data_IF_179074831740
#
_entry.id   IF_179074831740
#
_cell.length_a   1.000
_cell.length_b   1.000
_cell.length_c   1.000
_cell.angle_alpha   90.00
_cell.angle_beta   90.00
_cell.angle_gamma   90.00
#
_symmetry.space_group_name_H-M   'P 1'
#
loop_
_entity.id
_entity.type
_entity.pdbx_description
1 polymer ?
#
# COMPACT_ATOMS: atom_id res chain seq x y z
N UNK A 1 18.22 63.73 71.03
CA UNK A 1 16.65 62.79 71.51
C UNK A 1 16.39 62.36 70.25
N UNK A 2 15.78 60.90 70.71
CA UNK A 2 14.67 60.58 70.93
C UNK A 2 14.13 61.04 69.41
N UNK A 3 12.89 59.77 68.90
CA UNK A 3 12.50 58.42 69.38
C UNK A 3 11.94 57.95 68.35
N UNK A 4 12.25 56.53 68.84
CA UNK A 4 11.26 55.25 67.86
C UNK A 4 9.64 55.32 67.77
N UNK A 5 8.84 54.86 67.09
CA UNK A 5 7.78 54.80 67.07
C UNK A 5 7.63 54.55 65.85
N UNK A 6 7.72 53.50 64.93
CA UNK A 6 6.39 52.25 65.13
C UNK A 6 4.81 52.35 64.13
N UNK A 7 4.81 51.60 63.11
CA UNK A 7 3.81 50.81 62.21
C UNK A 7 2.91 51.19 61.69
N UNK A 8 2.42 51.38 60.55
CA UNK A 8 1.34 50.73 60.15
C UNK A 8 1.28 49.73 58.90
N UNK A 9 0.67 48.33 59.12
CA UNK A 9 0.40 47.35 58.03
C UNK A 9 -0.49 47.75 57.68
N UNK A 10 -1.21 48.34 56.53
CA UNK A 10 -2.51 47.61 56.46
C UNK A 10 -3.07 48.77 54.67
N UNK A 11 -2.79 47.98 53.89
CA UNK A 11 -3.62 47.40 52.74
C UNK A 11 -3.38 46.88 51.64
N UNK A 12 -3.34 45.58 52.02
CA UNK A 12 -2.86 44.75 51.01
C UNK A 12 -4.46 44.84 50.35
N UNK A 13 -4.55 45.67 49.12
CA UNK A 13 -5.66 45.55 48.01
C UNK A 13 -5.41 44.43 46.76
N UNK A 14 -5.70 42.93 47.30
CA UNK A 14 -5.68 42.24 46.21
C UNK A 14 -5.93 42.41 44.68
N UNK A 15 -5.26 42.87 43.97
CA UNK A 15 -5.60 42.97 42.71
C UNK A 15 -5.33 41.68 41.87
N UNK A 16 -6.66 41.24 41.55
CA UNK A 16 -6.35 39.71 40.93
C UNK A 16 -5.24 40.02 39.71
N UNK A 17 -4.59 39.23 39.24
CA UNK A 17 -4.69 39.61 37.37
C UNK A 17 -5.44 38.50 36.94
N UNK A 18 -6.38 39.36 36.19
CA UNK A 18 -7.05 39.02 34.91
C UNK A 18 -6.65 37.44 34.13
N UNK A 19 -7.69 36.24 34.42
CA UNK A 19 -7.37 35.11 33.25
C UNK A 19 -7.78 35.73 32.16
N UNK A 20 -6.13 35.31 31.82
CA UNK A 20 -6.15 36.02 30.49
C UNK A 20 -4.73 35.55 29.47
N UNK A 21 -4.03 35.06 30.07
CA UNK A 21 -2.26 34.92 29.86
C UNK A 21 -2.49 33.24 29.67
N UNK A 22 -3.17 32.66 28.43
CA UNK A 22 -2.49 31.17 27.92
C UNK A 22 -1.39 31.35 27.96
N UNK A 23 -0.54 30.70 28.92
CA UNK A 23 1.00 30.26 28.97
C UNK A 23 0.43 28.48 28.58
N UNK A 24 0.50 29.18 26.74
CA UNK A 24 0.43 27.33 25.95
C UNK A 24 1.29 26.30 26.79
N UNK A 25 0.78 25.82 27.92
CA UNK A 25 1.77 24.77 28.34
C UNK A 25 1.99 23.85 26.61
N UNK A 26 3.25 24.14 26.66
CA UNK A 26 3.89 23.09 25.65
C UNK A 26 3.86 21.76 26.59
N UNK A 27 2.69 21.27 26.38
CA UNK A 27 3.25 19.72 27.11
C UNK A 27 4.32 18.98 26.14
N UNK A 28 5.47 18.43 26.68
CA UNK A 28 6.56 17.39 26.32
C UNK A 28 6.46 17.42 25.09
N UNK A 29 6.32 17.44 24.13
CA UNK A 29 6.26 17.31 22.77
C UNK A 29 6.14 15.45 22.46
N UNK A 30 5.56 14.93 22.55
CA UNK A 30 6.11 13.07 22.40
C UNK A 30 6.45 13.36 20.99
N UNK A 31 7.90 13.05 21.09
CA UNK A 31 8.81 12.33 19.89
C UNK A 31 9.09 10.69 19.44
N UNK A 32 9.11 10.40 18.37
CA UNK A 32 9.47 9.09 18.13
C UNK A 32 11.01 9.03 17.44
N UNK A 33 11.56 8.66 18.48
CA UNK A 33 13.43 8.41 18.12
C UNK A 33 13.38 7.09 16.62
N UNK A 34 13.82 7.46 15.73
CA UNK A 34 14.50 7.01 14.47
C UNK A 34 16.05 6.81 15.28
N UNK A 35 16.64 5.31 15.15
CA UNK A 35 18.24 5.19 14.83
C UNK A 35 18.21 4.19 14.43
N UNK A 36 18.69 4.02 13.26
CA UNK A 36 18.64 2.96 12.87
C UNK A 36 20.50 2.24 13.11
N UNK A 37 20.48 0.35 13.18
CA UNK A 37 21.04 -0.02 13.33
C UNK A 37 22.40 -0.28 12.94
N UNK A 38 23.67 0.11 14.10
CA UNK A 38 25.07 0.11 13.70
C UNK A 38 25.32 1.65 12.55
N UNK A 39 24.41 2.57 12.80
CA UNK A 39 24.49 3.39 12.41
C UNK A 39 25.11 4.74 13.94
N UNK A 40 25.56 5.83 13.47
CA UNK A 40 25.43 7.13 14.61
C UNK A 40 24.65 8.04 14.40
N UNK A 41 24.07 8.09 13.54
CA UNK A 41 22.91 9.36 13.38
C UNK A 41 21.84 8.85 13.86
N UNK A 42 20.88 9.83 14.73
CA UNK A 42 19.51 9.64 15.47
C UNK A 42 18.51 10.75 14.90
N UNK A 43 17.71 10.81 14.60
CA UNK A 43 16.14 11.64 14.27
C UNK A 43 15.04 11.43 15.13
N UNK A 44 15.08 12.50 16.06
CA UNK A 44 13.81 12.87 17.16
C UNK A 44 13.16 13.19 16.03
N UNK A 45 11.67 12.16 15.91
CA UNK A 45 10.37 13.19 15.41
C UNK A 45 9.37 13.34 16.12
N UNK A 46 9.08 14.52 15.83
CA UNK A 46 7.36 14.78 16.97
C UNK A 46 6.56 14.87 16.07
N UNK A 47 5.89 13.92 17.51
CA UNK A 47 4.61 13.06 16.98
C UNK A 47 3.65 14.06 16.16
N UNK A 48 3.45 15.25 16.51
CA UNK A 48 3.21 16.39 15.77
C UNK A 48 3.02 16.75 14.28
N UNK A 49 4.59 16.23 13.85
CA UNK A 49 4.74 16.33 12.46
C UNK A 49 4.50 15.41 11.76
N UNK A 50 4.40 14.07 12.35
CA UNK A 50 3.92 12.53 12.13
C UNK A 50 2.41 12.98 11.73
N UNK A 51 1.19 13.34 12.57
CA UNK A 51 -0.07 13.74 12.11
C UNK A 51 -0.30 14.81 11.34
N UNK A 52 -0.11 16.00 11.18
CA UNK A 52 0.30 17.01 10.64
C UNK A 52 0.91 16.40 8.72
N UNK A 53 1.92 16.01 8.69
CA UNK A 53 2.41 15.58 7.73
C UNK A 53 1.64 14.04 6.86
N UNK A 54 1.18 13.73 8.07
CA UNK A 54 0.34 12.15 7.03
C UNK A 54 -0.59 12.93 6.62
N UNK A 55 -1.46 14.28 7.56
CA UNK A 55 -2.98 14.28 6.39
C UNK A 55 -2.57 15.25 5.37
N UNK A 56 -1.35 16.00 5.00
CA UNK A 56 -1.15 16.45 4.36
C UNK A 56 -0.57 15.32 3.01
N UNK A 57 0.28 14.70 3.24
CA UNK A 57 0.28 13.16 2.36
C UNK A 57 -0.80 12.48 1.61
N UNK A 58 -1.85 12.46 2.44
CA UNK A 58 -2.61 11.61 2.17
C UNK A 58 -3.82 12.11 1.46
N UNK A 59 -4.23 13.98 1.87
CA UNK A 59 -4.22 14.55 0.82
C UNK A 59 -4.28 14.91 -0.89
N UNK A 60 -2.85 14.40 -0.82
CA UNK A 60 -1.69 14.71 -2.06
C UNK A 60 -2.02 13.16 -3.02
N UNK A 61 -2.16 12.08 -2.10
CA UNK A 61 -2.17 10.93 -2.33
C UNK A 61 -3.99 10.49 -2.71
N UNK A 62 -5.02 11.73 -2.58
CA UNK A 62 -6.06 11.06 -2.65
C UNK A 62 -6.89 11.75 -3.72
N UNK A 63 -5.76 13.13 -4.39
CA UNK A 63 -5.70 14.08 -5.63
C UNK A 63 -6.39 13.22 -6.94
N UNK A 64 -5.41 12.12 -7.29
CA UNK A 64 -5.40 11.35 -8.33
C UNK A 64 -5.55 9.65 -8.15
N UNK A 65 -6.57 9.33 -8.76
CA UNK A 65 -7.10 7.88 -8.03
C UNK A 65 -6.20 6.86 -8.94
N UNK A 66 -5.84 6.19 -7.54
CA UNK A 66 -4.89 4.75 -7.98
C UNK A 66 -3.45 5.48 -8.10
N UNK A 67 -3.03 6.84 -8.14
CA UNK A 67 -1.87 6.89 -8.58
C UNK A 67 -0.92 8.10 -7.11
N UNK A 68 -1.95 9.02 -6.79
CA UNK A 68 -2.13 10.12 -6.11
C UNK A 68 -0.74 11.01 -6.77
N UNK A 69 -0.66 12.03 -5.99
CA UNK A 69 0.85 13.10 -6.14
C UNK A 69 1.37 12.92 -5.34
N UNK A 70 2.56 13.39 -5.33
CA UNK A 70 3.80 13.58 -4.28
C UNK A 70 3.93 14.99 -3.93
N UNK A 71 3.82 15.44 -2.67
CA UNK A 71 4.04 17.02 -2.18
C UNK A 71 5.35 16.65 -1.20
N UNK A 72 6.10 17.60 -1.12
CA UNK A 72 7.13 17.76 -0.32
C UNK A 72 7.19 19.06 0.22
N UNK A 73 9.01 19.44 0.88
CA UNK A 73 9.07 20.40 1.33
C UNK A 73 10.23 20.14 1.88
N UNK A 74 9.92 21.56 2.86
CA UNK A 74 11.28 21.48 4.31
C UNK A 74 11.04 21.42 5.72
N UNK A 75 11.65 20.18 5.85
CA UNK A 75 11.75 19.79 7.32
C UNK A 75 12.52 20.74 8.31
N UNK A 76 12.04 21.46 9.52
CA UNK A 76 11.91 22.16 10.69
C UNK A 76 12.70 21.70 11.84
N UNK A 77 13.47 21.95 12.66
CA UNK A 77 13.50 21.32 14.06
C UNK A 77 15.24 22.21 14.25
N UNK A 78 15.85 21.32 14.60
CA UNK A 78 17.42 21.95 15.52
C UNK A 78 18.20 20.35 15.60
N UNK A 79 19.82 21.24 15.30
CA UNK A 79 20.62 20.00 15.69
C UNK A 79 21.20 20.17 17.14
N UNK A 80 20.52 19.10 17.95
CA UNK A 80 21.08 18.51 19.46
C UNK A 80 22.47 18.64 19.20
N UNK A 81 22.83 17.74 18.45
CA UNK A 81 24.51 17.46 19.25
C UNK A 81 25.22 17.06 17.29
N UNK A 82 26.59 16.54 17.28
CA UNK A 82 26.68 16.05 16.36
C UNK A 82 26.15 14.68 15.88
N UNK A 83 25.46 14.37 16.25
CA UNK A 83 24.80 12.99 15.50
C UNK A 83 23.12 12.85 15.57
N UNK A 84 22.26 14.04 15.79
CA UNK A 84 21.21 13.91 16.52
C UNK A 84 20.37 14.85 16.07
N UNK A 85 19.46 14.70 15.26
CA UNK A 85 18.63 16.23 14.59
C UNK A 85 17.60 15.66 15.26
N UNK A 86 16.41 17.11 15.39
CA UNK A 86 15.32 17.10 16.41
C UNK A 86 14.42 17.66 14.94
N UNK A 87 13.11 16.98 14.77
CA UNK A 87 12.33 17.28 13.64
C UNK A 87 11.05 17.62 14.15
N UNK A 88 10.88 18.92 14.86
CA UNK A 88 9.93 19.90 15.38
C UNK A 88 8.53 20.35 14.81
N UNK A 89 8.70 20.83 13.28
CA UNK A 89 8.12 21.04 12.16
C UNK A 89 8.05 20.61 11.04
N UNK A 90 7.23 21.55 9.54
CA UNK A 90 7.64 21.10 8.65
C UNK A 90 6.70 22.25 7.48
N UNK A 91 7.63 22.79 6.32
CA UNK A 91 7.34 23.68 5.45
C UNK A 91 6.85 23.12 4.33
N UNK A 92 5.32 22.59 3.85
CA UNK A 92 5.05 22.02 2.16
C UNK A 92 5.48 23.45 1.25
N UNK A 93 6.47 22.68 -0.04
CA UNK A 93 6.30 23.69 -1.14
C UNK A 93 5.71 23.61 -2.31
N UNK A 94 4.29 23.74 -2.31
CA UNK A 94 3.52 23.45 -3.81
C UNK A 94 4.71 23.26 -5.07
N UNK A 95 4.33 22.03 -5.50
CA UNK A 95 4.24 21.79 -7.23
C UNK A 95 3.82 21.51 -8.12
N UNK A 96 3.54 22.09 -8.99
CA UNK A 96 3.03 21.82 -10.12
C UNK A 96 2.52 20.44 -10.59
N UNK A 97 3.61 19.65 -10.70
CA UNK A 97 3.39 18.35 -11.32
C UNK A 97 3.41 17.94 -12.54
N UNK A 98 3.81 19.27 -13.43
CA UNK A 98 4.23 19.52 -15.02
C UNK A 98 5.05 18.46 -15.45
N UNK A 99 5.93 17.51 -14.85
CA UNK A 99 6.58 16.42 -15.70
C UNK A 99 5.73 15.48 -14.85
N UNK A 100 4.21 15.22 -14.59
CA UNK A 100 3.81 14.10 -14.01
C UNK A 100 3.06 14.18 -12.72
N UNK A 101 3.00 13.11 -11.60
CA UNK A 101 2.69 12.66 -10.56
C UNK A 101 3.66 13.08 -9.24
N UNK A 102 5.09 13.10 -9.86
CA UNK A 102 6.19 12.73 -9.17
C UNK A 102 6.20 14.51 -8.10
N UNK A 103 7.05 15.09 -7.51
CA UNK A 103 7.69 15.82 -7.24
C UNK A 103 8.99 16.44 -7.81
N UNK A 104 8.69 16.84 -8.75
CA UNK A 104 10.00 17.47 -9.43
C UNK A 104 9.53 18.86 -9.78
N UNK A 105 10.30 19.47 -9.12
CA UNK A 105 10.53 21.08 -9.21
C UNK A 105 10.80 21.43 -10.85
N UNK A 106 10.00 22.52 -11.25
CA UNK A 106 10.72 23.64 -11.95
C UNK A 106 12.12 24.59 -11.51
N UNK A 107 12.58 24.99 -12.30
CA UNK A 107 13.35 26.43 -11.70
C UNK A 107 12.58 27.03 -10.74
N UNK A 108 11.76 27.57 -11.25
CA UNK A 108 11.09 28.92 -10.61
C UNK A 108 10.19 28.06 -9.17
N UNK A 109 9.86 27.07 -9.15
CA UNK A 109 9.73 25.97 -8.12
C UNK A 109 10.67 25.73 -6.44
N UNK A 110 11.89 25.77 -7.67
CA UNK A 110 13.13 25.44 -6.80
C UNK A 110 13.59 26.33 -6.36
N UNK A 111 13.36 27.38 -6.66
CA UNK A 111 13.61 29.21 -6.23
C UNK A 111 13.13 29.42 -4.62
N UNK A 112 11.63 28.88 -5.26
CA UNK A 112 10.48 29.31 -4.03
C UNK A 112 11.21 28.08 -3.09
N UNK A 113 11.73 27.19 -3.39
CA UNK A 113 12.13 25.93 -2.02
C UNK A 113 13.19 26.55 -1.36
N UNK A 114 14.45 27.57 -2.04
CA UNK A 114 14.99 28.07 -1.89
C UNK A 114 14.77 29.15 -1.14
N UNK A 115 14.36 29.91 -1.38
CA UNK A 115 13.99 30.90 -0.38
C UNK A 115 13.26 30.88 0.78
N UNK A 116 11.88 29.72 0.82
CA UNK A 116 11.55 29.06 2.26
C UNK A 116 13.17 28.65 3.13
N UNK A 117 14.05 27.91 2.28
CA UNK A 117 15.59 27.60 3.27
C UNK A 117 15.65 28.99 3.28
N UNK A 118 15.95 29.82 3.25
CA UNK A 118 17.11 31.13 3.17
C UNK A 118 16.38 32.01 4.57
N UNK A 119 14.96 31.68 4.34
CA UNK A 119 14.35 32.57 5.20
C UNK A 119 14.55 32.16 6.60
N UNK A 120 14.02 30.30 7.09
CA UNK A 120 14.74 30.05 8.28
C UNK A 120 15.92 29.57 8.46
N UNK A 121 17.00 29.34 7.68
CA UNK A 121 18.56 29.68 7.33
C UNK A 121 18.89 30.80 8.42
N UNK A 122 18.14 32.25 8.20
CA UNK A 122 18.78 33.51 8.13
C UNK A 122 17.98 33.89 9.63
N UNK A 123 16.99 33.35 10.48
CA UNK A 123 16.52 33.17 11.39
C UNK A 123 17.34 34.02 12.91
N UNK A 124 17.61 34.78 13.31
CA UNK A 124 18.47 35.44 14.32
C UNK A 124 17.85 34.93 15.54
N UNK A 125 18.94 34.56 16.41
CA UNK A 125 18.33 33.56 17.85
C UNK A 125 17.76 32.23 17.47
N UNK A 126 17.25 32.05 16.11
CA UNK A 126 16.20 31.34 16.40
C UNK A 126 16.92 29.19 16.89
N UNK A 127 16.32 29.24 17.66
CA UNK A 127 16.60 27.56 18.10
C UNK A 127 16.09 26.60 16.45
N UNK A 128 15.30 27.12 16.09
CA UNK A 128 14.51 26.05 14.83
C UNK A 128 15.17 26.98 13.53
N UNK A 129 15.56 25.71 12.15
CA UNK A 129 16.08 25.70 11.23
C UNK A 129 15.57 24.64 10.22
N UNK A 130 16.63 25.06 9.20
CA UNK A 130 16.30 24.02 8.29
C UNK A 130 17.27 22.43 8.98
N UNK A 131 16.52 21.31 8.66
CA UNK A 131 17.12 20.04 9.53
C UNK A 131 17.45 18.85 8.21
N UNK A 132 16.45 19.49 7.29
CA UNK A 132 16.08 18.41 6.12
C UNK A 132 15.32 18.43 4.99
N UNK A 133 14.76 17.63 4.53
CA UNK A 133 14.04 17.73 3.27
C UNK A 133 13.07 16.71 3.56
N UNK A 134 11.90 16.76 2.75
CA UNK A 134 10.71 15.91 2.83
C UNK A 134 10.04 15.59 1.11
N UNK A 135 9.41 14.23 0.92
CA UNK A 135 8.83 14.14 -0.28
C UNK A 135 8.04 12.35 -0.19
N UNK A 136 7.00 13.00 -0.02
CA UNK A 136 5.96 11.62 -0.27
C UNK A 136 6.42 10.40 -1.41
N UNK A 137 6.21 9.45 -1.42
CA UNK A 137 6.76 8.28 -2.40
C UNK A 137 5.61 7.42 -2.71
N UNK A 138 5.12 8.05 -3.76
CA UNK A 138 3.97 7.17 -4.70
C UNK A 138 4.35 6.28 -6.05
N UNK A 139 5.96 6.22 -5.91
CA UNK A 139 6.50 5.01 -6.86
C UNK A 139 6.63 3.88 -6.68
N UNK A 140 7.37 2.91 -7.43
CA UNK A 140 7.48 1.11 -6.86
C UNK A 140 9.17 1.08 -6.51
N UNK A 141 8.81 0.46 -5.35
CA UNK A 141 10.06 0.05 -4.50
C UNK A 141 10.38 1.22 -3.23
N UNK A 142 10.79 1.86 -2.57
CA UNK A 142 11.06 2.96 -1.36
C UNK A 142 12.68 3.37 -1.29
N UNK A 143 12.92 4.18 -2.71
CA UNK A 143 14.21 4.60 -2.59
C UNK A 143 14.59 6.41 -2.99
N UNK A 144 15.19 7.03 -2.56
CA UNK A 144 15.33 8.36 -3.14
C UNK A 144 16.17 8.41 -4.29
N UNK A 145 16.11 9.54 -5.07
CA UNK A 145 16.65 9.81 -6.31
C UNK A 145 17.85 10.46 -6.41
N UNK A 146 18.32 10.78 -7.38
CA UNK A 146 19.28 11.80 -7.55
C UNK A 146 19.03 13.17 -7.56
N UNK A 147 17.72 13.39 -7.84
CA UNK A 147 17.38 14.85 -7.91
C UNK A 147 16.46 15.07 -6.30
N UNK A 148 16.47 14.23 -5.29
CA UNK A 148 16.44 14.35 -4.13
C UNK A 148 17.41 14.40 -3.07
N UNK A 149 18.65 13.90 -3.74
CA UNK A 149 20.21 14.03 -3.23
C UNK A 149 20.85 15.37 -3.96
N UNK A 150 20.57 16.13 -4.92
CA UNK A 150 20.95 17.15 -5.28
C UNK A 150 20.25 18.07 -4.52
N UNK A 151 19.01 18.25 -4.27
CA UNK A 151 18.21 19.01 -3.62
C UNK A 151 18.29 19.14 -2.55
N UNK A 152 18.92 18.25 -1.59
CA UNK A 152 19.30 18.43 -0.11
C UNK A 152 20.73 19.17 0.30
N UNK A 153 21.44 18.69 -0.85
CA UNK A 153 22.79 19.02 -1.26
C UNK A 153 22.58 20.19 -1.57
N UNK A 154 21.92 20.86 -2.13
CA UNK A 154 21.62 22.32 -2.39
C UNK A 154 20.96 23.45 -1.27
N UNK A 155 20.50 22.90 -0.29
CA UNK A 155 19.07 23.27 0.34
C UNK A 155 19.44 23.14 1.55
N UNK A 156 20.22 22.32 1.89
CA UNK A 156 20.55 21.56 3.46
C UNK A 156 21.78 21.04 3.36
N UNK A 157 22.90 21.70 3.53
CA UNK A 157 24.15 21.38 2.70
C UNK A 157 25.05 20.89 4.66
N UNK A 158 24.24 21.09 5.62
CA UNK A 158 24.75 20.03 6.96
C UNK A 158 24.67 19.22 6.71
N UNK A 159 25.69 18.01 7.50
CA UNK A 159 26.24 16.74 7.25
C UNK A 159 25.41 16.15 8.05
N UNK A 160 24.54 16.51 8.50
CA UNK A 160 23.08 15.92 9.47
C UNK A 160 21.92 15.72 8.54
N UNK A 161 21.58 17.47 7.97
CA UNK A 161 20.20 16.95 7.43
C UNK A 161 19.72 15.76 6.65
N UNK A 162 18.61 15.69 6.82
CA UNK A 162 18.28 14.16 6.31
C UNK A 162 17.15 14.36 5.54
N UNK A 163 16.50 13.08 4.84
CA UNK A 163 15.67 13.46 3.80
C UNK A 163 14.27 12.10 4.49
N UNK A 164 13.65 12.39 4.28
CA UNK A 164 12.29 11.71 4.65
C UNK A 164 11.61 11.80 3.54
N UNK A 165 11.22 9.99 3.73
CA UNK A 165 10.45 9.67 2.41
C UNK A 165 9.40 9.39 3.31
N UNK A 166 8.09 9.45 2.42
CA UNK A 166 6.97 8.76 3.41
C UNK A 166 5.78 8.37 2.12
N UNK A 167 5.86 7.04 2.46
CA UNK A 167 4.98 6.04 1.36
C UNK A 167 3.34 5.79 2.16
N UNK A 168 2.28 6.37 1.55
CA UNK A 168 1.09 6.25 1.84
C UNK A 168 0.69 5.00 1.50
N UNK A 169 -0.24 4.70 2.24
CA UNK A 169 -1.24 3.74 1.35
C UNK A 169 -2.84 3.77 1.83
N UNK A 170 -3.93 3.28 1.11
CA UNK A 170 -5.20 3.84 1.06
C UNK A 170 -5.75 2.76 2.55
N UNK A 171 -5.36 1.71 2.61
CA UNK A 171 -6.04 0.40 3.45
C UNK A 171 -4.76 -0.03 4.23
N UNK A 172 -3.17 0.40 4.55
CA UNK A 172 -2.40 0.05 5.37
C UNK A 172 -2.00 1.20 6.18
N UNK A 173 -1.51 1.31 7.24
CA UNK A 173 -0.22 2.29 7.43
C UNK A 173 0.71 2.35 6.90
N UNK A 174 0.81 3.64 6.64
CA UNK A 174 1.83 4.50 5.98
C UNK A 174 3.35 4.25 6.27
N UNK A 175 4.59 4.53 5.57
CA UNK A 175 5.24 3.68 6.24
C UNK A 175 6.31 4.76 6.00
N UNK A 176 7.61 5.54 6.83
CA UNK A 176 8.17 6.36 6.93
C UNK A 176 9.59 5.93 7.08
N UNK A 177 11.01 6.86 6.42
CA UNK A 177 12.18 6.25 6.04
C UNK A 177 12.62 7.44 5.85
N UNK A 178 13.89 7.77 6.69
CA UNK A 178 15.31 8.82 6.78
C UNK A 178 16.45 8.27 5.61
N UNK A 179 16.70 8.94 5.11
CA UNK A 179 17.89 9.06 4.56
C UNK A 179 18.63 10.08 4.58
N UNK A 180 20.15 10.01 5.09
CA UNK A 180 21.23 11.32 5.32
C UNK A 180 22.87 10.27 4.78
N UNK A 181 23.42 11.33 4.97
CA UNK A 181 24.84 11.78 4.02
C UNK A 181 25.80 10.89 5.07
N UNK A 182 26.57 9.55 4.65
CA UNK A 182 27.91 8.91 4.72
C UNK A 182 28.54 9.14 3.48
N UNK A 183 29.86 9.63 4.67
CA UNK A 183 31.49 9.84 3.44
C UNK A 183 30.99 11.00 2.48
N UNK A 184 30.05 11.95 3.00
CA UNK A 184 30.29 13.35 2.23
C UNK A 184 28.68 12.81 1.01
N UNK A 185 27.95 12.15 0.90
CA UNK A 185 26.79 11.76 -0.38
C UNK A 185 26.42 10.83 0.84
N UNK A 186 24.70 10.93 0.03
CA UNK A 186 23.66 9.67 0.34
C UNK A 186 24.25 7.99 -0.38
N UNK A 187 24.88 7.39 0.53
CA UNK A 187 25.20 5.57 0.05
C UNK A 187 24.14 4.60 -0.08
N UNK A 188 23.44 4.99 0.67
CA UNK A 188 22.04 4.06 0.30
C UNK A 188 21.09 4.27 -0.42
N UNK A 189 21.10 4.40 -1.37
CA UNK A 189 19.45 5.40 -2.19
C UNK A 189 18.47 4.04 -2.48
N UNK A 190 18.85 2.80 -2.52
CA UNK A 190 17.46 2.12 -3.00
C UNK A 190 16.76 1.39 -1.88
N UNK A 191 16.79 1.59 -0.45
CA UNK A 191 15.76 1.95 0.60
C UNK A 191 16.77 2.44 1.67
N UNK A 192 15.67 3.08 2.64
CA UNK A 192 16.18 3.78 4.58
C UNK A 192 16.89 2.04 4.85
N UNK A 193 17.60 3.09 5.86
CA UNK A 193 18.43 1.89 6.78
C UNK A 193 17.75 1.18 8.02
N UNK A 194 16.70 2.04 8.08
CA UNK A 194 14.97 1.48 8.89
C UNK A 194 13.96 2.48 8.51
N UNK A 195 12.91 1.62 8.11
CA UNK A 195 11.52 1.71 7.97
C UNK A 195 10.51 1.97 9.14
N UNK A 196 9.80 2.96 9.31
CA UNK A 196 8.94 3.05 10.76
C UNK A 196 7.18 2.96 10.00
N UNK A 197 6.49 2.87 10.60
CA UNK A 197 5.29 3.13 10.29
C UNK A 197 4.89 5.17 10.87
N UNK A 198 4.92 5.10 9.50
CA UNK A 198 4.46 6.75 9.59
C UNK A 198 3.05 6.87 10.05
N UNK A 199 2.60 6.77 11.68
CA UNK A 199 1.63 7.64 12.13
C UNK A 199 1.08 7.67 13.46
N UNK A 200 0.88 8.38 14.15
CA UNK A 200 1.10 9.13 15.59
C UNK A 200 0.71 7.69 16.50
N UNK A 201 -0.12 7.14 16.28
CA UNK A 201 -0.86 5.88 17.03
C UNK A 201 -0.27 4.81 17.21
N UNK A 202 0.74 4.31 15.97
CA UNK A 202 2.09 3.34 16.55
C UNK A 202 2.95 4.05 16.80
N UNK A 203 2.92 5.36 16.26
CA UNK A 203 4.53 5.46 17.50
C UNK A 203 4.45 5.73 19.19
N UNK A 204 3.45 6.24 19.21
CA UNK A 204 3.32 6.78 20.50
C UNK A 204 3.67 5.50 21.29
N UNK A 205 2.81 4.15 20.89
CA UNK A 205 2.80 2.83 21.68
C UNK A 205 4.14 2.30 21.58
N UNK A 206 5.31 2.23 20.25
CA UNK A 206 6.65 1.68 20.32
C UNK A 206 7.30 2.32 21.08
N UNK A 207 7.34 3.54 21.74
CA UNK A 207 8.27 3.61 23.43
C UNK A 207 7.61 3.09 24.50
N UNK A 208 6.70 2.93 24.60
CA UNK A 208 5.97 1.85 26.02
C UNK A 208 6.41 0.68 25.90
N UNK A 209 6.80 0.18 24.54
CA UNK A 209 7.41 -1.26 24.81
C UNK A 209 8.53 -1.21 25.21
N UNK A 210 9.47 -0.03 24.11
CA UNK A 210 10.79 0.46 24.70
C UNK A 210 11.51 0.60 25.85
N UNK A 211 10.38 1.49 26.58
CA UNK A 211 10.77 1.45 27.66
C UNK A 211 10.73 0.49 28.59
N UNK A 212 9.83 -0.29 28.65
CA UNK A 212 9.64 -1.73 29.02
C UNK A 212 10.80 -2.84 29.13
N UNK A 213 10.87 -2.67 28.03
CA UNK A 213 12.34 -3.83 27.41
C UNK A 213 13.70 -3.11 27.83
N UNK A 214 13.88 -1.94 28.60
CA UNK A 214 15.04 -1.30 29.06
C UNK A 214 15.03 -1.38 30.42
N UNK A 215 13.89 -1.45 31.27
CA UNK A 215 13.44 -1.41 32.32
C UNK A 215 13.72 -3.10 32.92
N UNK A 216 13.72 -4.11 32.07
CA UNK A 216 13.72 -5.25 32.42
C UNK A 216 15.06 -5.93 31.92
N UNK A 217 16.09 -5.47 31.35
CA UNK A 217 17.52 -5.67 31.65
C UNK A 217 18.52 -5.72 32.65
N UNK A 218 17.85 -6.35 33.83
CA UNK A 218 19.05 -6.32 34.76
C UNK A 218 18.87 -8.14 34.95
N UNK A 219 20.46 -8.48 34.60
CA UNK A 219 20.52 -9.63 34.53
C UNK A 219 20.46 -10.50 36.23
N UNK A 220 19.01 -11.59 35.61
CA UNK A 220 19.39 -12.74 36.74
C UNK A 220 19.71 -13.82 35.91
N UNK A 221 20.21 -14.98 36.33
CA UNK A 221 21.14 -16.23 35.37
C UNK A 221 20.02 -17.01 35.49
N UNK A 222 20.80 -17.80 34.48
CA UNK A 222 19.44 -19.04 33.67
C UNK A 222 19.34 -20.35 34.31
N UNK A 223 18.55 -20.73 33.42
CA UNK A 223 18.07 -22.55 33.11
C UNK A 223 17.13 -22.63 32.37
N UNK A 224 17.58 -22.96 31.64
CA UNK A 224 16.86 -23.32 30.02
C UNK A 224 15.30 -24.36 30.10
N UNK A 225 14.24 -23.88 29.18
CA UNK A 225 13.12 -24.77 28.95
C UNK A 225 13.22 -24.82 27.37
N UNK A 226 12.79 -26.06 27.16
CA UNK A 226 12.60 -26.00 25.35
C UNK A 226 11.45 -25.17 24.66
N UNK A 227 11.67 -25.34 23.78
CA UNK A 227 10.74 -24.30 22.51
C UNK A 227 9.66 -24.78 22.45
N UNK A 228 8.69 -23.61 22.40
CA UNK A 228 7.35 -23.87 21.67
C UNK A 228 6.81 -23.01 20.65
N UNK A 229 6.54 -23.39 19.96
CA UNK A 229 6.28 -22.94 18.68
C UNK A 229 5.12 -21.87 18.71
N UNK A 230 5.56 -20.79 18.04
CA UNK A 230 4.84 -19.87 17.70
C UNK A 230 3.97 -20.02 16.62
N UNK A 231 2.55 -19.49 16.40
CA UNK A 231 2.18 -19.75 15.33
C UNK A 231 2.42 -18.48 13.85
N UNK A 232 2.55 -19.48 12.59
CA UNK A 232 3.54 -18.28 11.58
C UNK A 232 2.11 -16.92 11.27
N UNK A 233 2.52 -15.82 10.94
CA UNK A 233 1.82 -14.44 10.68
C UNK A 233 1.27 -14.38 9.24
N UNK A 234 0.36 -14.56 9.09
CA UNK A 234 -0.56 -14.10 7.40
C UNK A 234 -0.06 -12.83 6.93
N UNK A 235 0.16 -12.62 5.43
CA UNK A 235 0.36 -11.03 5.34
C UNK A 235 0.00 -11.38 3.57
N UNK A 236 -0.80 -11.09 3.21
CA UNK A 236 -1.73 -10.99 2.18
C UNK A 236 -0.83 -9.73 1.07
N UNK A 237 -0.12 -10.63 -0.33
CA UNK A 237 0.82 -9.75 -1.09
C UNK A 237 0.65 -9.36 -2.40
N UNK A 238 0.05 -8.50 -2.55
CA UNK A 238 -0.31 -7.36 -3.65
C UNK A 238 0.58 -7.18 -4.53
N UNK A 239 1.16 -7.68 -5.68
CA UNK A 239 1.40 -7.04 -6.32
C UNK A 239 0.36 -7.33 -8.01
N UNK A 240 0.33 -5.89 -8.98
CA UNK A 240 0.17 -5.99 -10.48
C UNK A 240 -0.39 -4.73 -10.28
N UNK A 241 0.11 -4.33 -11.18
CA UNK A 241 0.45 -3.88 -12.88
C UNK A 241 -1.45 -3.82 -13.17
N UNK A 242 -1.40 -2.32 -13.33
CA UNK A 242 -2.68 -2.02 -14.39
C UNK A 242 -1.75 -1.78 -15.86
N UNK A 243 -2.87 -2.41 -16.65
CA UNK A 243 -2.59 -1.50 -18.01
C UNK A 243 -4.03 -1.09 -18.42
N UNK A 244 -4.58 -0.26 -18.51
CA UNK A 244 -5.20 0.33 -19.83
C UNK A 244 -6.54 1.43 -19.28
N UNK A 245 -6.23 2.51 -20.00
CA UNK A 245 -6.89 3.53 -20.34
C UNK A 245 -7.97 2.80 -21.75
N UNK A 246 -8.93 3.11 -22.03
CA UNK A 246 -10.05 4.07 -22.08
C UNK A 246 -11.50 4.24 -22.57
N UNK A 247 -12.93 4.10 -22.56
CA UNK A 247 -14.14 4.30 -23.02
C UNK A 247 -14.59 5.70 -23.21
N UNK A 248 -14.61 6.11 -24.63
CA UNK A 248 -15.34 6.81 -24.97
C UNK A 248 -16.66 6.32 -25.67
N UNK A 249 -17.76 6.84 -24.81
CA UNK A 249 -18.96 6.22 -25.47
C UNK A 249 -19.67 7.64 -26.44
N UNK A 250 -21.01 7.31 -27.05
CA UNK A 250 -21.86 8.17 -27.37
C UNK A 250 -21.79 8.39 -29.41
N UNK A 251 -22.28 8.31 -30.18
CA UNK A 251 -24.37 8.42 -29.80
C UNK A 251 -24.89 8.16 -31.58
N UNK A 252 -25.96 7.55 -31.49
CA UNK A 252 -27.09 8.02 -32.19
C UNK A 252 -26.70 9.19 -33.74
N UNK A 253 -27.21 7.96 -34.55
CA UNK A 253 -28.15 8.73 -35.75
C UNK A 253 -28.50 7.99 -37.16
N UNK A 254 -29.44 7.81 -37.70
CA UNK A 254 -30.33 7.23 -38.67
C UNK A 254 -29.48 7.91 -40.12
N UNK A 255 -29.61 6.88 -41.24
CA UNK A 255 -30.42 7.14 -42.54
C UNK A 255 -30.92 6.16 -43.10
N UNK A 256 -32.22 6.59 -43.26
CA UNK A 256 -33.14 5.59 -44.28
C UNK A 256 -32.56 5.34 -45.60
N UNK A 257 -32.66 5.00 -46.62
CA UNK A 257 -32.77 4.99 -48.28
C UNK A 257 -33.41 3.78 -48.42
N UNK A 258 -34.67 3.85 -49.00
CA UNK A 258 -35.50 2.82 -49.57
C UNK A 258 -35.48 3.00 -51.19
N UNK A 259 -34.62 1.93 -52.34
CA UNK A 259 -35.35 1.93 -53.65
C UNK A 259 -36.44 0.91 -53.76
N UNK A 260 -36.96 1.38 -55.12
CA UNK A 260 -38.45 0.03 -55.42
C UNK A 260 -37.93 -0.36 -57.01
N UNK A 261 -38.41 -1.22 -56.87
CA UNK A 261 -39.05 -1.61 -58.64
C UNK A 261 -37.18 -2.51 -59.07
N UNK A 262 -37.82 -3.79 -59.97
CA UNK A 262 -39.12 -3.98 -60.60
C UNK A 262 -39.49 -5.64 -60.77
N UNK A 263 -40.44 -5.70 -60.61
CA UNK A 263 -41.58 -6.49 -61.66
C UNK A 263 -40.78 -7.69 -62.74
N UNK A 264 -41.22 -8.85 -63.06
CA UNK A 264 -42.40 -9.20 -62.91
C UNK A 264 -41.97 -11.12 -63.34
N UNK A 265 -43.23 -11.59 -62.86
CA UNK A 265 -43.90 -13.05 -63.95
C UNK A 265 -43.05 -14.25 -63.57
N UNK A 266 -43.53 -15.46 -63.99
CA UNK A 266 -45.25 -16.45 -64.12
C UNK A 266 -44.86 -17.39 -63.60
N UNK A 267 -45.74 -18.16 -63.01
CA UNK A 267 -45.66 -19.56 -63.93
C UNK A 267 -45.40 -20.37 -63.05
N UNK A 268 -45.50 -21.40 -62.19
CA UNK A 268 -47.11 -22.02 -62.41
C UNK A 268 -46.96 -23.50 -61.85
N UNK A 269 -47.84 -23.90 -60.87
CA UNK A 269 -47.38 -24.82 -60.52
C UNK A 269 -47.73 -26.63 -60.45
N UNK A 270 -47.24 -27.30 -59.85
CA UNK A 270 -47.68 -28.95 -60.16
C UNK A 270 -47.36 -29.63 -59.08
N UNK A 271 -48.53 -29.78 -57.98
CA UNK A 271 -48.70 -30.76 -56.69
C UNK A 271 -48.07 -32.10 -57.45
N UNK A 272 -47.63 -33.11 -56.41
CA UNK A 272 -47.45 -34.12 -56.47
C UNK A 272 -47.38 -35.16 -55.33
N UNK A 273 -48.26 -35.69 -54.76
CA UNK A 273 -48.29 -35.98 -53.63
C UNK A 273 -47.51 -37.48 -53.39
N UNK A 274 -47.14 -37.48 -52.47
CA UNK A 274 -46.60 -39.02 -51.75
C UNK A 274 -45.45 -39.95 -51.83
N UNK A 275 -44.55 -40.11 -51.06
CA UNK A 275 -44.42 -41.54 -50.51
C UNK A 275 -43.53 -41.88 -49.27
N UNK A 276 -44.13 -42.40 -48.29
CA UNK A 276 -43.67 -42.07 -46.84
C UNK A 276 -43.10 -43.31 -46.35
N UNK A 277 -41.65 -43.42 -45.91
CA UNK A 277 -41.27 -44.36 -45.00
C UNK A 277 -40.35 -43.98 -44.26
N UNK A 278 -40.46 -44.23 -42.54
CA UNK A 278 -39.43 -44.28 -41.49
C UNK A 278 -38.01 -43.36 -42.06
N UNK A 279 -37.80 -42.57 -41.24
CA UNK A 279 -36.66 -41.74 -40.73
C UNK A 279 -36.85 -41.35 -39.24
N UNK A 280 -37.72 -41.18 -38.44
CA UNK A 280 -37.75 -40.52 -37.20
C UNK A 280 -36.93 -41.31 -35.96
N UNK A 281 -36.86 -42.77 -36.36
CA UNK A 281 -36.34 -43.09 -35.10
C UNK A 281 -34.64 -43.38 -35.05
N UNK A 282 -34.29 -43.26 -36.18
CA UNK A 282 -32.70 -43.18 -36.31
C UNK A 282 -31.98 -41.81 -35.77
N UNK A 283 -32.75 -40.57 -35.72
CA UNK A 283 -31.57 -39.61 -35.89
C UNK A 283 -31.91 -39.84 -33.75
N UNK A 284 -32.87 -40.10 -33.49
CA UNK A 284 -32.70 -39.98 -31.88
C UNK A 284 -31.64 -41.11 -31.28
N UNK A 285 -31.83 -42.33 -31.99
CA UNK A 285 -30.64 -43.09 -31.40
C UNK A 285 -29.17 -42.86 -31.79
N UNK A 286 -28.90 -41.77 -33.04
CA UNK A 286 -27.99 -41.45 -33.23
C UNK A 286 -27.71 -40.10 -31.83
N UNK A 287 -28.82 -39.49 -31.55
CA UNK A 287 -28.24 -37.99 -30.79
C UNK A 287 -28.19 -38.76 -29.12
N UNK A 288 -29.05 -39.86 -29.06
CA UNK A 288 -28.69 -40.25 -27.28
C UNK A 288 -27.28 -41.59 -27.44
N UNK A 289 -27.15 -42.26 -28.34
CA UNK A 289 -25.68 -42.38 -28.84
C UNK A 289 -24.83 -41.84 -29.28
N UNK A 290 -24.54 -40.79 -29.56
CA UNK A 290 -23.64 -39.19 -30.03
C UNK A 290 -23.68 -38.65 -27.98
N UNK A 291 -24.79 -38.40 -27.32
CA UNK A 291 -24.63 -38.29 -26.30
C UNK A 291 -23.80 -39.09 -25.08
N UNK A 292 -23.78 -40.17 -25.18
CA UNK A 292 -23.47 -41.50 -24.75
C UNK A 292 -22.05 -41.57 -25.17
N UNK A 293 -21.79 -41.71 -26.07
CA UNK A 293 -20.38 -41.45 -26.85
C UNK A 293 -19.63 -40.35 -26.24
N UNK A 294 -20.36 -39.13 -26.13
CA UNK A 294 -19.81 -37.50 -25.45
C UNK A 294 -19.46 -37.78 -24.55
N UNK A 295 -20.17 -38.20 -23.97
CA UNK A 295 -19.98 -38.39 -22.16
C UNK A 295 -18.59 -39.69 -21.85
N UNK A 296 -18.99 -40.89 -22.63
CA UNK A 296 -18.08 -41.55 -22.49
C UNK A 296 -16.41 -41.10 -22.39
N UNK A 297 -16.32 -40.31 -23.91
CA UNK A 297 -15.20 -39.64 -24.18
C UNK A 297 -14.31 -38.65 -23.01
N UNK A 298 -15.15 -37.75 -22.80
CA UNK A 298 -15.65 -37.07 -21.45
C UNK A 298 -15.14 -37.40 -20.55
N UNK A 299 -14.99 -38.69 -19.84
CA UNK A 299 -14.42 -39.10 -18.99
C UNK A 299 -13.72 -40.14 -18.98
N UNK A 300 -12.85 -40.70 -19.47
CA UNK A 300 -12.15 -41.19 -20.37
C UNK A 300 -10.83 -41.06 -20.86
N UNK A 301 -10.93 -39.55 -21.46
CA UNK A 301 -9.25 -39.36 -22.31
C UNK A 301 -9.21 -37.96 -21.76
N UNK A 302 -8.28 -38.31 -20.49
CA UNK A 302 -7.40 -37.18 -20.14
C UNK A 302 -6.48 -36.40 -21.03
N UNK A 303 -6.86 -35.79 -21.81
CA UNK A 303 -6.53 -35.18 -23.54
C UNK A 303 -5.53 -33.98 -22.90
N UNK A 304 -4.17 -34.50 -22.97
CA UNK A 304 -2.51 -33.37 -23.04
C UNK A 304 -3.05 -32.86 -23.97
N UNK A 305 -3.85 -31.64 -24.45
CA UNK A 305 -3.55 -30.60 -25.15
C UNK A 305 -2.69 -29.41 -24.80
N UNK A 306 -2.10 -28.97 -25.83
CA UNK A 306 -0.75 -27.88 -25.44
C UNK A 306 -1.41 -26.59 -25.03
N UNK A 307 -0.80 -26.14 -24.09
CA UNK A 307 -1.34 -24.59 -23.36
C UNK A 307 -1.54 -23.61 -23.76
N UNK A 308 -1.48 -23.39 -25.82
CA UNK A 308 -1.75 -22.27 -26.18
C UNK A 308 -3.27 -21.93 -26.43
N UNK A 309 -3.95 -22.90 -26.84
CA UNK A 309 -5.11 -22.70 -27.75
C UNK A 309 -6.74 -23.12 -26.86
N UNK A 310 -6.94 -23.21 -25.66
CA UNK A 310 -7.78 -22.88 -24.99
C UNK A 310 -8.28 -21.41 -24.35
N UNK A 311 -9.21 -20.84 -25.11
CA UNK A 311 -10.09 -20.09 -24.27
C UNK A 311 -9.85 -19.86 -22.89
N UNK A 312 -9.65 -18.76 -22.17
CA UNK A 312 -9.32 -19.00 -20.62
C UNK A 312 -10.75 -19.24 -20.34
N UNK A 313 -10.97 -20.66 -19.34
CA UNK A 313 -11.71 -20.27 -18.78
C UNK A 313 -12.53 -19.04 -17.90
N UNK A 314 -13.41 -18.41 -18.04
CA UNK A 314 -13.80 -16.93 -17.40
C UNK A 314 -13.83 -17.33 -15.90
N UNK A 315 -13.90 -18.34 -15.30
CA UNK A 315 -14.27 -18.41 -13.97
C UNK A 315 -12.88 -19.22 -13.67
N UNK A 316 -11.41 -19.21 -14.56
CA UNK A 316 -10.65 -20.06 -13.67
C UNK A 316 -10.20 -18.24 -13.18
N UNK A 317 -9.43 -19.11 -11.91
CA UNK A 317 -8.59 -17.84 -10.91
C UNK A 317 -6.95 -17.61 -10.65
N UNK A 318 -6.94 -18.75 -12.04
CA UNK A 318 -4.90 -18.82 -12.31
C UNK A 318 -4.58 -18.36 -10.83
N UNK A 319 -4.76 -19.62 -9.30
CA UNK A 319 -4.15 -19.94 -8.33
C UNK A 319 -2.55 -20.38 -8.46
N UNK A 320 -1.65 -19.32 -8.02
CA UNK A 320 0.07 -19.66 -8.34
C UNK A 320 0.42 -19.91 -6.69
N UNK A 321 1.53 -20.69 -6.57
CA UNK A 321 2.33 -20.49 -5.07
C UNK A 321 3.74 -20.82 -5.69
N UNK A 322 4.57 -19.65 -5.54
CA UNK A 322 5.82 -19.07 -5.99
C UNK A 322 6.37 -19.44 -4.10
N UNK A 323 8.10 -19.70 -4.47
CA UNK A 323 8.75 -19.47 -3.64
C UNK A 323 9.12 -17.97 -3.31
N UNK A 324 9.47 -17.48 -2.17
CA UNK A 324 10.20 -16.05 -1.54
C UNK A 324 10.79 -16.32 -0.85
N UNK A 325 11.66 -16.53 -0.52
CA UNK A 325 13.20 -16.71 0.40
C UNK A 325 12.15 -18.35 1.79
N UNK A 326 12.12 -17.68 2.79
CA UNK A 326 11.20 -18.88 3.42
C UNK A 326 9.49 -19.23 3.51
N UNK A 327 9.57 -17.85 2.76
CA UNK A 327 7.73 -18.23 2.34
C UNK A 327 7.04 -18.62 1.19
N UNK A 328 6.06 -18.63 0.77
CA UNK A 328 5.27 -19.16 0.17
C UNK A 328 4.46 -18.06 -0.59
N UNK A 329 4.39 -17.39 -1.59
CA UNK A 329 3.52 -16.17 -1.94
C UNK A 329 2.79 -17.05 -2.82
N UNK A 330 1.58 -17.10 -2.55
CA UNK A 330 0.25 -17.53 -3.04
C UNK A 330 -0.61 -16.66 -4.21
N UNK A 331 -0.93 -16.81 -5.27
CA UNK A 331 -1.42 -15.38 -6.04
C UNK A 331 -2.70 -16.03 -6.91
N UNK A 332 -3.81 -14.95 -7.27
CA UNK A 332 -4.45 -15.32 -8.01
C UNK A 332 -4.94 -14.26 -9.09
N UNK A 333 -5.73 -14.49 -10.19
CA UNK A 333 -5.87 -13.69 -10.40
C UNK A 333 -7.41 -12.65 -10.62
N UNK A 334 -6.86 -11.52 -9.32
CA UNK A 334 -8.00 -10.52 -9.37
C UNK A 334 -9.13 -10.13 -10.58
N UNK A 335 -8.82 -9.85 -11.46
CA UNK A 335 -9.15 -9.61 -12.79
C UNK A 335 -10.61 -10.81 -12.73
N UNK A 336 -10.15 -11.94 -12.62
CA UNK A 336 -11.10 -13.47 -12.67
C UNK A 336 -12.80 -13.02 -12.11
N UNK A 337 -13.66 -12.57 -13.27
CA UNK A 337 -15.62 -12.36 -12.71
C UNK A 337 -15.78 -13.61 -11.20
N UNK A 338 -14.82 -14.59 -11.28
CA UNK A 338 -15.36 -15.38 -10.21
C UNK A 338 -14.95 -14.45 -8.70
N UNK A 339 -14.09 -13.63 -9.17
CA UNK A 339 -13.33 -13.14 -7.89
C UNK A 339 -13.60 -11.88 -7.84
N UNK A 340 -13.89 -11.08 -8.80
CA UNK A 340 -14.53 -9.63 -8.51
C UNK A 340 -16.11 -10.06 -8.17
N UNK A 341 -16.76 -10.65 -8.36
CA UNK A 341 -18.23 -10.89 -8.48
C UNK A 341 -17.92 -11.62 -6.85
N UNK A 342 -17.41 -12.40 -6.23
CA UNK A 342 -17.43 -13.21 -4.83
C UNK A 342 -17.55 -11.85 -3.61
N UNK A 343 -18.67 -12.16 -3.18
CA UNK A 343 -18.23 -11.40 -1.17
C UNK A 343 -17.63 -11.87 -0.59
N UNK A 344 -17.13 -13.53 -0.68
CA UNK A 344 -16.62 -14.23 0.41
C UNK A 344 -15.77 -15.25 -0.22
N UNK A 345 -14.65 -16.11 0.19
CA UNK A 345 -13.86 -16.76 -0.01
C UNK A 345 -13.15 -17.53 0.75
N UNK A 346 -12.96 -18.66 0.61
CA UNK A 346 -11.83 -19.47 1.70
C UNK A 346 -10.44 -20.05 1.49
N UNK A 347 -9.27 -19.47 2.05
CA UNK A 347 -7.79 -20.21 1.27
C UNK A 347 -7.92 -21.64 2.25
N UNK A 348 -8.12 -22.73 1.78
CA UNK A 348 -7.69 -23.62 2.68
C UNK A 348 -5.91 -24.04 2.30
N UNK A 349 -6.01 -24.23 3.36
CA UNK A 349 -3.74 -24.63 3.22
C UNK A 349 -3.58 -26.23 4.02
N UNK A 350 -2.96 -27.15 3.64
CA UNK A 350 -2.47 -28.25 4.18
C UNK A 350 -0.83 -28.24 3.62
N UNK A 351 -0.72 -27.90 4.99
CA UNK A 351 1.14 -28.04 5.12
C UNK A 351 1.28 -29.10 6.00
N UNK A 352 1.65 -30.27 5.40
CA UNK A 352 1.88 -31.56 5.54
C UNK A 352 0.80 -31.97 6.16
N UNK A 353 0.31 -32.38 7.80
CA UNK A 353 -0.92 -33.01 8.31
C UNK A 353 -1.59 -31.93 8.79
N UNK A 354 -0.83 -30.44 8.89
CA UNK A 354 -1.94 -29.61 9.44
C UNK A 354 -2.88 -29.09 7.95
N UNK A 355 -3.85 -28.73 8.38
CA UNK A 355 -5.01 -27.85 7.77
C UNK A 355 -5.36 -26.82 8.27
N UNK A 356 -5.25 -25.41 7.70
CA UNK A 356 -5.70 -24.15 7.82
C UNK A 356 -6.44 -24.15 7.00
N UNK A 357 -7.37 -23.34 7.25
CA UNK A 357 -8.47 -22.28 6.74
C UNK A 357 -8.29 -20.75 6.88
N UNK A 358 -8.06 -20.14 5.98
CA UNK A 358 -8.75 -18.71 6.16
C UNK A 358 -9.57 -17.64 5.16
N UNK A 359 -10.24 -17.40 6.29
CA UNK A 359 -11.57 -16.94 5.79
C UNK A 359 -10.86 -15.56 5.03
N UNK A 360 -11.89 -15.08 3.29
CA UNK A 360 -11.25 -14.18 2.52
C UNK A 360 -12.81 -13.09 2.33
N UNK A 361 -12.68 -11.71 3.01
CA UNK A 361 -13.55 -10.88 2.74
C UNK A 361 -13.45 -9.96 0.80
N UNK A 362 -14.08 -9.94 0.25
CA UNK A 362 -14.09 -9.66 -0.93
C UNK A 362 -12.92 -8.76 -1.35
N UNK A 363 -12.46 -7.79 -0.43
CA UNK A 363 -11.31 -6.73 -0.12
C UNK A 363 -10.36 -7.48 0.02
N UNK A 364 -9.89 -8.31 0.44
CA UNK A 364 -8.96 -9.41 0.36
C UNK A 364 -9.04 -10.14 -0.64
N UNK A 365 -10.07 -11.10 -1.20
CA UNK A 365 -10.18 -11.73 -2.37
C UNK A 365 -9.46 -10.56 -3.70
N UNK A 366 -9.94 -9.30 -3.94
CA UNK A 366 -9.21 -7.95 -4.72
C UNK A 366 -8.04 -8.15 -4.81
N UNK A 367 -7.19 -8.23 -3.52
CA UNK A 367 -6.02 -7.59 -3.43
C UNK A 367 -5.24 -9.00 -4.13
N UNK A 368 -5.79 -10.24 -4.41
CA UNK A 368 -4.96 -11.23 -5.37
C UNK A 368 -4.08 -12.55 -4.63
N UNK A 369 -3.64 -11.87 -3.77
CA UNK A 369 -2.73 -12.83 -2.78
C UNK A 369 -2.39 -12.66 -1.60
N UNK A 370 -1.66 -14.16 -1.26
CA UNK A 370 -1.28 -14.52 0.45
C UNK A 370 -0.11 -15.07 0.18
N UNK A 371 0.91 -14.57 1.45
CA UNK A 371 1.77 -14.87 1.37
C UNK A 371 1.85 -15.43 2.83
N UNK A 372 2.30 -16.78 2.80
CA UNK A 372 2.64 -18.08 3.55
C UNK A 372 3.63 -18.53 4.01
N UNK A 373 4.06 -18.65 5.29
CA UNK A 373 5.65 -18.76 6.14
C UNK A 373 4.64 -20.76 6.03
N UNK A 374 5.74 -21.26 4.95
CA UNK A 374 5.61 -22.58 5.19
C UNK A 374 6.46 -23.61 6.60
N UNK A 375 5.94 -24.49 7.17
CA UNK A 375 6.60 -25.56 7.94
C UNK A 375 6.79 -27.20 7.04
N UNK A 376 6.36 -27.26 6.25
CA UNK A 376 6.59 -28.63 5.40
C UNK A 376 7.49 -28.26 4.13
N UNK A 377 7.36 -29.20 3.58
CA UNK A 377 8.55 -29.14 2.48
C UNK A 377 7.06 -29.23 0.95
N UNK A 378 5.81 -29.97 1.27
CA UNK A 378 5.14 -29.99 0.60
C UNK A 378 3.62 -29.14 1.02
N UNK A 379 3.15 -28.49 0.40
CA UNK A 379 2.09 -27.69 1.21
C UNK A 379 0.63 -27.44 -0.43
N UNK A 380 -0.27 -27.80 -0.04
CA UNK A 380 -1.15 -27.36 -1.05
C UNK A 380 -1.77 -26.21 -0.69
N UNK A 381 -2.65 -25.61 -1.51
CA UNK A 381 -3.46 -24.13 -1.51
C UNK A 381 -4.45 -25.03 -2.39
N UNK A 382 -6.28 -24.30 -1.91
CA UNK A 382 -6.86 -24.39 -2.18
C UNK A 382 -7.75 -23.15 -1.97
N UNK A 383 -7.95 -22.60 -3.16
CA UNK A 383 -8.64 -21.21 -3.25
C UNK A 383 -10.34 -21.87 -3.38
N UNK A 384 -10.84 -21.29 -2.38
CA UNK A 384 -12.60 -21.51 -2.75
C UNK A 384 -13.45 -20.24 -2.60
N UNK A 385 -13.97 -19.40 -3.71
CA UNK A 385 -14.80 -18.54 -3.89
C UNK A 385 -16.42 -18.33 -3.79
N UNK A 386 -17.08 -18.16 -2.92
CA UNK A 386 -18.51 -17.96 -2.48
C UNK A 386 -19.21 -16.94 -4.15
N UNK A 387 -19.93 -16.87 -4.83
CA UNK A 387 -20.31 -15.82 -5.82
C UNK A 387 -21.95 -15.33 -5.11
N UNK A 388 -22.10 -14.59 -5.31
CA UNK A 388 -23.50 -13.81 -5.23
C UNK A 388 -24.84 -14.19 -5.58
N UNK A 389 -24.71 -15.55 -6.47
CA UNK A 389 -25.82 -16.37 -6.85
C UNK A 389 -25.76 -17.72 -6.28
N UNK A 390 -25.01 -17.43 -5.21
CA UNK A 390 -24.07 -19.27 -4.33
C UNK A 390 -24.08 -20.10 -5.04
N UNK A 391 -23.37 -20.13 -6.49
CA UNK A 391 -22.11 -21.00 -6.78
C UNK A 391 -20.75 -20.38 -5.95
N UNK A 392 -19.81 -22.02 -6.03
CA UNK A 392 -18.87 -21.78 -5.43
C UNK A 392 -17.88 -22.91 -6.07
N UNK A 393 -17.01 -21.81 -6.56
CA UNK A 393 -15.89 -22.10 -7.46
C UNK A 393 -14.64 -22.37 -6.19
N UNK A 394 -13.74 -23.53 -6.95
CA UNK A 394 -12.51 -23.58 -6.08
C UNK A 394 -11.14 -24.00 -6.88
N UNK A 395 -10.14 -22.94 -7.02
CA UNK A 395 -8.78 -24.58 -8.12
C UNK A 395 -7.78 -24.69 -6.90
N UNK A 396 -7.05 -25.45 -7.21
CA UNK A 396 -6.15 -26.07 -6.00
C UNK A 396 -4.72 -26.14 -6.72
N UNK A 397 -3.67 -25.51 -6.21
CA UNK A 397 -2.73 -25.44 -6.38
C UNK A 397 -1.59 -26.41 -5.38
N UNK A 398 -0.49 -27.69 -5.68
CA UNK A 398 0.61 -28.11 -5.02
C UNK A 398 2.29 -27.38 -5.16
N UNK A 399 2.83 -27.03 -3.80
CA UNK A 399 3.91 -26.45 -3.94
C UNK A 399 4.85 -27.31 -2.89
N UNK A 400 5.61 -27.90 -3.49
CA UNK A 400 7.17 -28.60 -3.39
C UNK A 400 8.00 -27.78 -3.71
N UNK A 401 8.82 -27.79 -2.25
CA UNK A 401 10.15 -27.19 -2.29
C UNK A 401 11.22 -28.27 -2.86
N UNK A 402 12.14 -27.54 -3.62
CA UNK A 402 13.18 -27.95 -4.43
C UNK A 402 14.52 -27.97 -3.71
#
# INVERSE_FOLDING_TARGET
MSEVIATDESLRETMDPLPGSAETGTNPAESYLWAPPGKEISVQLDLDVVERLLADVLRGFGMIPKRGVEIGGVLLGEYIDARTVRVTDYETVPCQHSRGSSYLLSPEETERLRGVCDRWLSTPGGRTTVVGLFRSHTREGFHITAEDADLLDRMAPDAQAVMLLVKPYATRVSVGGFFFREDGGIRRMDSPYLEFPFRRRELAGEEQEAASAAAESVPAAAAPAAPKAAPPAFTFGGYNQGEKSAMNETGAAEQSYSFSGETAAEGGGKKQKRSGWVWIPLSFIFLLLGVVLGFQVALSVGSKLPSGLRPPDPFTMNLQANQSGTSVHVRWDRGAPAIQSAPRGVLHIQDGSAEQRVELDSLQLLNGSVIYRRAAENVKFRLEVFTSDKASLSETVEFKAN
#
